data_IF_559065232755
#
_entry.id   IF_559065232755
#
_cell.length_a   1.000
_cell.length_b   1.000
_cell.length_c   1.000
_cell.angle_alpha   90.00
_cell.angle_beta   90.00
_cell.angle_gamma   90.00
#
_symmetry.space_group_name_H-M   'P 1'
#
loop_
_entity.id
_entity.type
_entity.pdbx_description
1 polymer ?
#
# COMPACT_ATOMS: atom_id res chain seq x y z
N UNK A 1 11.08 -4.52 -11.60
CA UNK A 1 10.06 -3.97 -10.87
C UNK A 1 8.98 -3.55 -11.38
N UNK A 2 8.40 -3.97 -10.37
CA UNK A 2 6.78 -3.41 -10.87
C UNK A 2 5.88 -3.17 -9.48
N UNK A 3 4.53 -2.35 -9.61
CA UNK A 3 4.47 -1.17 -8.74
C UNK A 3 2.93 -1.22 -8.75
N UNK A 4 1.84 -1.68 -8.16
CA UNK A 4 0.92 -1.80 -7.55
C UNK A 4 0.20 -0.52 -7.17
N UNK A 5 -0.41 0.37 -7.90
CA UNK A 5 -1.28 1.70 -7.39
C UNK A 5 -2.32 1.94 -7.02
N UNK A 6 -2.75 2.24 -5.91
CA UNK A 6 -4.36 2.57 -5.51
C UNK A 6 -4.26 3.53 -5.22
N UNK A 7 -5.69 4.57 -5.80
CA UNK A 7 -5.98 6.08 -5.19
C UNK A 7 -7.59 5.90 -4.46
N UNK A 8 -7.19 6.40 -3.29
CA UNK A 8 -8.52 6.83 -2.65
C UNK A 8 -8.80 8.63 -2.68
N UNK A 9 -10.25 8.53 -1.94
CA UNK A 9 -10.73 10.12 -1.99
C UNK A 9 -11.73 9.94 -1.28
N UNK A 10 -11.92 11.39 -0.41
CA UNK A 10 -12.97 11.53 0.36
C UNK A 10 -12.67 10.88 1.80
N UNK A 11 -11.69 10.58 1.91
CA UNK A 11 -11.07 9.92 3.47
C UNK A 11 -11.03 11.12 4.67
N UNK A 12 -11.01 10.46 6.29
CA UNK A 12 -10.41 10.79 6.84
C UNK A 12 -8.43 11.05 6.93
N UNK A 13 -8.28 12.29 6.84
CA UNK A 13 -6.55 12.14 6.91
C UNK A 13 -5.77 11.64 7.77
N UNK A 14 -6.56 11.86 9.32
CA UNK A 14 -6.04 11.50 10.61
C UNK A 14 -5.89 10.04 10.75
N UNK A 15 -7.58 9.02 10.14
CA UNK A 15 -7.30 8.05 10.52
C UNK A 15 -6.37 7.37 9.42
N UNK A 16 -6.29 8.23 8.33
CA UNK A 16 -5.15 7.40 7.56
C UNK A 16 -3.80 7.79 8.08
N UNK A 17 -3.36 8.15 8.35
CA UNK A 17 -2.12 8.69 9.15
C UNK A 17 -1.67 7.18 10.64
N UNK A 18 -3.43 7.31 11.27
CA UNK A 18 -2.73 6.38 12.13
C UNK A 18 -3.00 4.88 11.49
N UNK A 19 -3.69 4.84 9.98
CA UNK A 19 -3.64 2.97 9.62
C UNK A 19 -2.22 3.09 9.15
N UNK A 20 -1.50 4.35 8.55
CA UNK A 20 0.02 4.24 8.04
C UNK A 20 0.99 4.09 9.50
N UNK A 21 0.85 4.33 10.67
CA UNK A 21 1.44 4.05 11.91
C UNK A 21 1.23 2.32 12.38
N UNK A 22 0.22 1.98 12.06
CA UNK A 22 -0.13 0.64 12.26
C UNK A 22 0.36 0.04 11.15
N UNK A 23 0.13 -0.22 10.14
CA UNK A 23 1.06 -0.47 8.80
C UNK A 23 2.93 -1.00 9.15
N UNK A 24 3.33 0.58 9.38
CA UNK A 24 4.73 0.22 9.87
C UNK A 24 5.39 -0.66 11.13
N UNK A 25 3.92 -0.54 11.78
CA UNK A 25 4.23 -1.59 12.80
C UNK A 25 3.74 -2.76 12.50
N UNK A 26 3.04 -3.31 11.66
CA UNK A 26 3.09 -4.54 11.04
C UNK A 26 4.19 -4.98 10.19
N UNK A 27 4.99 -3.90 9.46
CA UNK A 27 6.02 -4.03 8.62
C UNK A 27 7.60 -4.38 9.83
N UNK A 28 7.66 -3.74 10.40
CA UNK A 28 8.60 -3.81 11.72
C UNK A 28 8.23 -5.31 12.46
N UNK A 29 7.11 -5.74 12.93
CA UNK A 29 7.01 -6.61 13.28
C UNK A 29 7.84 -8.41 12.17
N UNK A 30 6.97 -8.13 11.05
CA UNK A 30 7.22 -8.70 10.07
C UNK A 30 9.02 -9.30 9.66
N UNK A 31 9.84 -8.00 10.02
CA UNK A 31 11.01 -8.04 10.14
C UNK A 31 12.06 -8.87 11.33
N UNK A 32 11.25 -8.90 12.33
CA UNK A 32 11.33 -9.40 13.61
C UNK A 32 11.09 -10.93 13.55
N UNK A 33 10.14 -11.94 12.25
CA UNK A 33 9.68 -12.84 12.37
C UNK A 33 9.07 -12.42 12.86
N UNK A 34 7.76 -11.77 13.37
CA UNK A 34 6.77 -11.94 13.89
C UNK A 34 5.56 -11.89 12.98
N UNK A 35 4.31 -12.16 13.00
CA UNK A 35 3.12 -11.93 12.69
C UNK A 35 2.65 -10.44 13.44
N UNK A 36 1.70 -9.98 11.93
CA UNK A 36 0.80 -8.97 12.59
C UNK A 36 -0.88 -8.96 11.90
N UNK A 37 -1.48 -8.64 12.27
CA UNK A 37 -3.16 -8.52 11.32
C UNK A 37 -2.62 -7.44 10.09
N UNK A 38 -2.39 -6.18 10.62
CA UNK A 38 -2.35 -5.18 9.49
C UNK A 38 -0.85 -5.80 8.13
N UNK A 39 -0.54 -6.90 8.45
CA UNK A 39 0.58 -6.84 7.09
C UNK A 39 0.09 -8.89 6.79
N UNK A 40 -0.74 -8.95 6.27
CA UNK A 40 -0.71 -10.10 6.05
C UNK A 40 0.33 -11.26 5.69
N UNK A 41 1.01 -12.43 6.17
CA UNK A 41 2.46 -12.85 5.72
C UNK A 41 2.74 -12.76 4.01
N UNK A 42 1.36 -13.48 3.14
CA UNK A 42 1.76 -13.67 1.71
C UNK A 42 2.01 -12.22 1.12
N UNK A 43 1.29 -11.20 1.38
CA UNK A 43 1.74 -9.67 1.22
C UNK A 43 2.90 -9.38 1.51
N UNK A 44 3.34 -9.68 3.00
CA UNK A 44 4.95 -9.12 3.04
C UNK A 44 5.85 -10.05 2.25
N UNK A 45 5.42 -11.39 1.88
CA UNK A 45 6.50 -11.81 1.05
C UNK A 45 6.69 -11.26 -0.93
N UNK A 46 5.82 -10.59 -0.98
CA UNK A 46 5.61 -9.96 -2.31
C UNK A 46 5.86 -9.14 -2.14
N UNK A 47 5.84 -8.12 -1.62
CA UNK A 47 5.96 -6.86 -1.26
C UNK A 47 7.55 -6.48 -1.16
N UNK A 48 8.10 -5.28 -1.88
CA UNK A 48 9.59 -5.15 -1.27
C UNK A 48 9.42 -3.46 -0.91
N UNK A 49 8.80 -3.00 -1.23
CA UNK A 49 7.99 -1.37 -0.60
C UNK A 49 6.61 -1.09 -0.41
N UNK A 50 6.45 -0.47 0.72
CA UNK A 50 5.09 0.27 0.60
C UNK A 50 5.36 1.62 0.69
N UNK A 51 4.48 2.18 0.23
CA UNK A 51 4.10 3.75 0.42
C UNK A 51 3.03 4.26 0.40
N UNK A 52 2.67 5.27 1.48
CA UNK A 52 1.26 5.70 1.60
C UNK A 52 1.69 7.33 1.70
N UNK A 53 0.76 7.75 0.52
CA UNK A 53 1.32 9.26 -0.07
C UNK A 53 -0.11 9.86 0.13
N UNK A 54 -0.09 10.96 0.43
CA UNK A 54 -1.53 12.43 1.18
C UNK A 54 -1.49 13.34 0.25
N UNK A 55 -2.34 13.64 -0.05
CA UNK A 55 -2.46 15.25 -0.77
C UNK A 55 -4.04 15.72 0.18
N UNK A 56 -3.37 16.57 1.53
CA UNK A 56 -4.47 16.63 2.47
C UNK A 56 -5.30 17.98 1.69
N UNK A 57 -5.34 18.48 1.02
CA UNK A 57 -6.15 19.39 0.65
C UNK A 57 -7.13 18.91 -0.60
N UNK A 58 -6.78 17.68 -0.94
CA UNK A 58 -7.95 17.15 -2.08
C UNK A 58 -8.58 15.78 -1.08
N UNK A 59 -8.31 15.57 0.19
CA UNK A 59 -8.49 14.23 0.86
C UNK A 59 -8.25 12.93 0.21
N UNK A 60 -6.75 12.95 -0.45
CA UNK A 60 -6.32 11.65 -1.59
C UNK A 60 -5.76 11.30 -1.04
N UNK A 61 -5.54 9.73 -0.84
CA UNK A 61 -4.28 9.16 -0.90
C UNK A 61 -3.99 7.84 -1.44
N UNK A 62 -2.39 7.94 -2.03
CA UNK A 62 -2.13 7.04 -2.48
C UNK A 62 -1.53 6.06 -2.17
N UNK A 63 -1.82 4.83 -2.53
CA UNK A 63 -0.78 3.60 -1.79
C UNK A 63 0.01 3.00 -3.28
N UNK A 64 1.65 2.33 -2.96
CA UNK A 64 2.28 1.91 -3.79
C UNK A 64 2.94 1.07 -3.23
N UNK A 65 2.94 -0.33 -3.84
CA UNK A 65 3.24 -1.45 -3.37
C UNK A 65 4.26 -1.86 -4.31
N UNK A 66 5.46 -1.79 -4.40
CA UNK A 66 6.57 -2.37 -5.32
C UNK A 66 6.99 -4.22 -4.87
N UNK A 67 6.65 -4.31 -5.54
CA UNK A 67 6.97 -6.11 -6.07
C UNK A 67 8.17 -5.96 -7.23
N UNK A 68 8.91 -6.93 -7.07
CA UNK A 68 9.81 -7.70 -7.80
C UNK A 68 9.29 -7.91 -9.54
N UNK A 69 8.58 -8.82 -9.33
CA UNK A 69 7.56 -9.39 -10.71
C UNK A 69 6.51 -8.97 -10.71
N UNK A 70 5.88 -9.14 -12.30
CA UNK A 70 4.68 -8.57 -12.55
C UNK A 70 3.46 -9.94 -11.70
N UNK A 71 4.03 -10.71 -11.40
CA UNK A 71 3.33 -11.92 -10.73
C UNK A 71 3.43 -11.54 -9.36
N UNK A 72 4.34 -11.41 -9.24
CA UNK A 72 4.28 -10.59 -7.53
C UNK A 72 3.27 -9.49 -7.40
N UNK A 73 3.08 -8.49 -8.40
CA UNK A 73 2.06 -7.14 -8.32
C UNK A 73 0.99 -8.05 -8.37
N UNK A 74 0.32 -8.80 -9.30
CA UNK A 74 -0.64 -9.23 -9.40
C UNK A 74 -1.16 -9.83 -7.81
N UNK A 75 -0.61 -10.48 -6.98
CA UNK A 75 -1.01 -11.43 -5.94
C UNK A 75 -1.13 -10.80 -5.08
N UNK A 76 -0.10 -9.08 -5.11
CA UNK A 76 -0.64 -8.26 -3.90
C UNK A 76 -1.63 -7.71 -4.43
N UNK A 77 -2.11 -7.17 -5.36
CA UNK A 77 -3.60 -6.55 -5.95
C UNK A 77 -4.36 -7.63 -5.45
N UNK A 78 -4.66 -8.90 -5.69
CA UNK A 78 -5.63 -9.72 -5.64
C UNK A 78 -5.66 -9.86 -4.30
N UNK A 79 -4.38 -9.83 -3.56
CA UNK A 79 -4.89 -9.73 -1.74
C UNK A 79 -5.45 -8.43 -1.09
N UNK A 80 -5.27 -7.30 -2.00
CA UNK A 80 -5.45 -6.04 -1.38
C UNK A 80 -6.87 -5.92 -1.40
N UNK A 81 -7.05 -6.68 -2.58
CA UNK A 81 -8.29 -5.78 -3.77
C UNK A 81 -9.14 -6.40 -2.50
N UNK A 82 -9.10 -8.12 -1.81
CA UNK A 82 -9.77 -8.71 -1.09
C UNK A 82 -9.80 -8.17 0.37
N UNK A 83 -9.33 -7.34 0.87
CA UNK A 83 -8.50 -6.78 1.98
C UNK A 83 -9.73 -5.38 1.93
N UNK A 84 -10.05 -5.15 0.88
CA UNK A 84 -10.65 -3.80 0.51
C UNK A 84 -11.23 -3.10 1.68
N UNK A 85 -10.66 -1.57 2.14
CA UNK A 85 -10.39 -0.94 3.17
C UNK A 85 -12.02 -1.19 4.05
N UNK A 86 -12.20 -1.55 4.90
CA UNK A 86 -13.68 -2.11 5.60
C UNK A 86 -13.75 -0.36 6.21
N UNK A 87 -12.63 0.73 6.77
CA UNK A 87 -12.59 1.33 7.40
C UNK A 87 -13.11 2.67 6.48
N UNK A 88 -13.99 3.51 7.09
CA UNK A 88 -14.63 4.63 6.24
C UNK A 88 -13.60 5.39 6.30
N UNK A 89 -12.59 5.73 6.99
CA UNK A 89 -11.70 6.52 6.64
C UNK A 89 -11.10 7.08 5.48
N UNK A 90 -11.13 5.38 4.88
CA UNK A 90 -10.00 5.87 3.54
C UNK A 90 -11.03 6.30 2.48
N UNK A 91 -12.27 6.38 2.91
CA UNK A 91 -13.35 6.89 1.91
C UNK A 91 -13.31 5.71 0.41
N UNK A 92 -13.41 6.42 -0.95
CA UNK A 92 -13.92 5.33 -1.98
C UNK A 92 -12.32 5.56 -2.85
N UNK A 93 -12.31 3.89 -3.07
CA UNK A 93 -11.19 3.73 -4.20
C UNK A 93 -11.70 4.22 -5.60
N UNK A 94 -10.90 5.18 -6.06
CA UNK A 94 -10.83 5.59 -7.43
C UNK A 94 -10.50 4.35 -8.39
N UNK A 95 -9.30 4.22 -8.52
CA UNK A 95 -8.49 3.45 -9.09
C UNK A 95 -7.82 2.67 -8.52
N UNK A 96 -6.90 1.81 -9.68
CA UNK A 96 -6.05 0.43 -8.40
C UNK A 96 -5.80 -0.03 -9.90
N UNK A 97 -4.11 -0.01 -10.46
CA UNK A 97 -3.36 -0.69 -11.48
C UNK A 97 -1.82 -0.79 -11.29
N UNK A 98 -1.70 -1.35 -12.04
CA UNK A 98 -0.21 -2.39 -11.74
C UNK A 98 0.55 -1.28 -12.94
N UNK A 99 2.08 -1.39 -12.78
CA UNK A 99 2.36 -0.43 -13.56
C UNK A 99 4.13 -0.84 -13.39
N UNK A 100 4.85 -1.31 -15.01
CA UNK A 100 6.44 -1.48 -14.84
C UNK A 100 6.83 -0.09 -14.65
N UNK A 101 7.89 -0.23 -13.49
CA UNK A 101 8.69 0.90 -13.15
C UNK A 101 9.71 0.72 -14.47
N UNK A 102 10.01 1.99 -15.34
CA UNK A 102 10.79 2.19 -16.65
C UNK A 102 12.05 3.24 -15.85
N UNK A 103 11.50 3.76 -14.57
CA UNK A 103 12.89 4.73 -14.35
C UNK A 103 12.75 4.75 -12.77
N UNK A 104 13.87 4.62 -12.35
CA UNK A 104 13.91 5.28 -10.61
C UNK A 104 15.30 5.49 -10.20
N UNK A 105 15.69 6.93 -10.37
CA UNK A 105 16.72 7.54 -10.27
C UNK A 105 16.84 8.65 -9.67
N UNK A 106 17.86 8.49 -8.40
CA UNK A 106 17.85 9.78 -7.43
C UNK A 106 18.88 10.62 -8.63
N UNK A 107 18.53 12.05 -8.51
CA UNK A 107 19.45 13.04 -8.87
C UNK A 107 20.48 13.55 -8.33
N UNK A 108 20.44 13.09 -6.82
CA UNK A 108 21.68 13.38 -6.32
C UNK A 108 22.38 12.11 -4.82
#
# INVERSE_FOLDING_TARGET
MYVRISRFEGGDMDEIAAEAALMREGIAAYRRGETSRELPPRLAEVARRVEMLVDRDKSEVVVNVYCATREDAREADEILTGMSPKSKGWGGRVSAGIYEVVMDEATA
#
